data_IF_060007088103
#
_entry.id   IF_060007088103
#
_cell.length_a   1.000
_cell.length_b   1.000
_cell.length_c   1.000
_cell.angle_alpha   90.00
_cell.angle_beta   90.00
_cell.angle_gamma   90.00
#
_symmetry.space_group_name_H-M   'P 1'
#
loop_
_entity.id
_entity.type
_entity.pdbx_description
1 polymer ?
#
# COMPACT_ATOMS: atom_id res chain seq x y z
N UNK A 1 -4.89 -26.99 -1.24
CA UNK A 1 -5.96 -25.60 -1.92
C UNK A 1 -5.12 -24.61 -2.59
N UNK A 2 -4.15 -24.46 -3.06
CA UNK A 2 -3.33 -23.61 -3.24
C UNK A 2 -4.00 -22.12 -3.58
N UNK A 3 -4.11 -21.57 -1.97
CA UNK A 3 -5.05 -20.19 -2.70
C UNK A 3 -4.00 -19.25 -3.79
N UNK A 4 -4.69 -19.18 -4.65
CA UNK A 4 -3.02 -18.39 -5.44
C UNK A 4 -2.90 -16.74 -5.27
N UNK A 5 -3.79 -16.14 -3.92
CA UNK A 5 -3.43 -15.00 -3.96
C UNK A 5 -2.53 -15.53 -2.93
N UNK A 6 -2.15 -16.57 -1.85
CA UNK A 6 -1.01 -16.70 -1.61
C UNK A 6 0.47 -16.74 -1.86
N UNK A 7 0.42 -17.34 -3.35
CA UNK A 7 1.48 -17.81 -4.66
C UNK A 7 1.30 -16.64 -5.09
N UNK A 8 0.79 -15.31 -5.38
CA UNK A 8 1.18 -13.86 -5.56
C UNK A 8 1.97 -12.86 -4.50
N UNK A 9 1.15 -13.27 -3.27
CA UNK A 9 2.10 -12.82 -1.95
C UNK A 9 3.79 -12.94 -2.04
N UNK A 10 3.80 -14.32 -2.08
CA UNK A 10 5.18 -15.38 -1.65
C UNK A 10 6.00 -14.78 -2.95
N UNK A 11 5.57 -14.56 -4.66
CA UNK A 11 6.33 -14.41 -5.21
C UNK A 11 6.40 -13.09 -5.70
N UNK A 12 5.97 -11.86 -5.13
CA UNK A 12 5.95 -10.56 -5.15
C UNK A 12 6.24 -10.28 -4.33
N UNK A 13 6.28 -10.40 -2.93
CA UNK A 13 7.00 -9.33 -1.43
C UNK A 13 7.76 -10.27 -0.91
N UNK A 14 7.92 -11.71 -1.56
CA UNK A 14 8.56 -13.06 -0.97
C UNK A 14 9.63 -13.24 0.30
N UNK A 15 9.22 -13.45 1.58
CA UNK A 15 10.21 -13.11 2.53
C UNK A 15 9.79 -11.81 3.43
N UNK A 16 9.41 -10.84 2.70
CA UNK A 16 9.60 -9.70 3.27
C UNK A 16 8.84 -9.53 4.96
N UNK A 17 9.68 -8.84 5.27
CA UNK A 17 8.45 -8.62 7.11
C UNK A 17 7.06 -8.44 7.11
N UNK A 18 6.07 -8.99 7.54
CA UNK A 18 4.82 -8.79 7.27
C UNK A 18 4.33 -7.16 8.12
N UNK A 19 5.06 -6.33 8.16
CA UNK A 19 4.98 -5.06 8.89
C UNK A 19 5.25 -4.38 7.48
N UNK A 20 6.03 -4.65 6.45
CA UNK A 20 6.37 -4.13 5.20
C UNK A 20 4.81 -4.38 4.46
N UNK A 21 4.63 -5.54 4.14
CA UNK A 21 3.35 -6.19 3.19
C UNK A 21 2.11 -5.43 3.72
N UNK A 22 1.88 -5.47 4.76
CA UNK A 22 0.84 -4.33 5.56
C UNK A 22 0.84 -3.17 5.18
N UNK A 23 1.61 -2.82 4.95
CA UNK A 23 1.83 -0.86 5.05
C UNK A 23 1.73 -0.61 2.87
N UNK A 24 2.45 -1.32 2.41
CA UNK A 24 2.23 -1.69 0.69
C UNK A 24 0.09 -2.11 0.12
N UNK A 25 0.02 -2.73 1.22
CA UNK A 25 -1.51 -3.12 1.04
C UNK A 25 -1.92 -2.08 0.96
N UNK A 26 -2.11 -1.40 3.16
CA UNK A 26 -2.71 -0.58 3.22
C UNK A 26 -2.48 1.25 2.11
N UNK A 27 -1.53 1.56 1.51
CA UNK A 27 -1.49 2.42 0.59
C UNK A 27 -2.00 1.84 -0.62
N UNK A 28 -2.27 1.01 -0.97
CA UNK A 28 -2.79 0.78 -2.09
C UNK A 28 -4.45 0.83 -2.13
N UNK A 29 -4.94 0.18 -1.15
CA UNK A 29 -6.64 0.41 -0.92
C UNK A 29 -6.71 2.04 -0.66
N UNK A 30 -5.84 2.19 0.51
CA UNK A 30 -5.88 4.19 0.60
C UNK A 30 -6.07 4.74 -0.75
N UNK A 31 -5.25 5.10 -1.65
CA UNK A 31 -5.03 5.62 -2.91
C UNK A 31 -6.46 5.67 -3.74
N UNK A 32 -7.19 4.92 -3.73
CA UNK A 32 -8.25 4.87 -4.73
C UNK A 32 -9.62 5.48 -3.53
N UNK A 33 -9.60 4.92 -2.71
CA UNK A 33 -10.41 5.04 -1.69
C UNK A 33 -10.53 6.73 -1.67
N UNK A 34 -9.09 7.39 -1.20
CA UNK A 34 -9.53 9.25 -1.45
C UNK A 34 -9.68 9.88 -2.02
N UNK A 35 -9.18 9.14 -3.52
CA UNK A 35 -9.53 9.96 -4.55
C UNK A 35 -10.81 9.77 -5.27
N UNK A 36 -11.81 8.79 -4.80
CA UNK A 36 -13.43 9.17 -4.67
C UNK A 36 -14.24 9.60 -3.57
N UNK A 37 -13.60 9.71 -2.52
CA UNK A 37 -14.37 10.07 -1.10
C UNK A 37 -13.91 11.71 -0.94
N UNK A 38 -12.90 12.24 -1.22
CA UNK A 38 -12.21 13.82 -0.76
C UNK A 38 -11.85 14.42 -2.15
N UNK A 39 -11.44 13.75 -3.09
CA UNK A 39 -11.26 14.28 -4.32
C UNK A 39 -9.83 14.48 -4.71
N UNK A 40 -9.58 15.06 -5.59
CA UNK A 40 -7.96 15.23 -6.03
C UNK A 40 -7.21 16.34 -5.30
N UNK A 41 -7.92 17.24 -4.38
CA UNK A 41 -7.27 18.53 -3.69
C UNK A 41 -6.25 17.54 -2.22
N UNK A 42 -7.38 16.85 -2.21
CA UNK A 42 -6.81 16.02 -0.55
C UNK A 42 -6.36 14.99 -0.58
N UNK A 43 -6.48 14.22 -1.64
CA UNK A 43 -5.52 13.27 -2.39
C UNK A 43 -4.26 13.09 -2.37
N UNK A 44 -3.61 14.52 -3.20
CA UNK A 44 -2.36 15.04 -2.94
C UNK A 44 -1.49 15.33 -2.03
N UNK A 45 -1.92 16.01 -0.97
CA UNK A 45 -1.83 16.27 0.41
C UNK A 45 -1.37 14.49 0.94
N UNK A 46 -2.31 13.67 0.75
CA UNK A 46 -1.81 12.18 1.16
C UNK A 46 -1.03 11.41 0.27
N UNK A 47 -1.19 11.72 -0.83
CA UNK A 47 0.32 11.37 -1.76
C UNK A 47 1.48 11.78 -0.88
N UNK A 48 1.76 13.04 -0.29
CA UNK A 48 2.34 13.29 -0.03
C UNK A 48 3.22 12.96 1.46
N UNK A 49 2.08 12.56 2.28
CA UNK A 49 2.38 11.93 3.54
C UNK A 49 2.65 10.29 3.48
N UNK A 50 2.31 10.18 2.29
CA UNK A 50 2.33 8.26 2.04
C UNK A 50 3.84 8.36 1.30
N UNK A 51 4.19 9.67 0.51
CA UNK A 51 5.68 9.67 0.31
C UNK A 51 7.22 9.55 1.52
N UNK A 52 6.75 10.44 2.23
CA UNK A 52 7.38 10.99 3.64
C UNK A 52 7.30 9.02 4.54
N UNK A 53 6.23 8.58 4.71
CA UNK A 53 6.26 7.37 5.23
C UNK A 53 6.68 6.04 4.80
N UNK A 54 6.90 6.48 3.67
CA UNK A 54 7.65 4.91 2.42
C UNK A 54 9.20 5.40 2.56
N UNK A 55 9.53 6.21 2.32
CA UNK A 55 10.96 7.18 2.94
C UNK A 55 11.26 6.72 4.47
N UNK A 56 10.91 7.06 4.84
CA UNK A 56 10.86 6.94 6.19
C UNK A 56 11.05 4.99 6.75
N UNK A 57 10.49 4.23 6.32
CA UNK A 57 10.27 2.61 6.28
C UNK A 57 11.20 2.11 5.29
N UNK A 58 12.15 2.80 4.08
CA UNK A 58 12.98 2.47 3.03
C UNK A 58 14.72 2.81 3.74
#
# INVERSE_FOLDING_TARGET
MSNMASAFSDNFLGYSPKWYERSIICFLILNPILLYTVGPFITGWVLMAQFIFTLAMA
#
